data_IF_077353374713
#
_entry.id   IF_077353374713
#
_cell.length_a   1.000
_cell.length_b   1.000
_cell.length_c   1.000
_cell.angle_alpha   90.00
_cell.angle_beta   90.00
_cell.angle_gamma   90.00
#
_symmetry.space_group_name_H-M   'P 1'
#
loop_
_entity.id
_entity.type
_entity.pdbx_description
1 polymer ?
#
# COMPACT_ATOMS: atom_id res chain seq x y z
N UNK A 1 -11.73 0.79 -29.22
CA UNK A 1 -11.35 1.23 -28.25
C UNK A 1 -12.49 1.83 -27.55
N UNK A 2 -13.82 2.02 -27.81
CA UNK A 2 -14.70 3.01 -27.40
C UNK A 2 -15.23 1.53 -26.60
N UNK A 3 -15.67 0.17 -26.35
CA UNK A 3 -16.46 -0.93 -25.86
C UNK A 3 -15.57 -0.87 -24.34
N UNK A 4 -14.64 -0.83 -24.28
CA UNK A 4 -13.42 -0.84 -23.23
C UNK A 4 -13.44 -0.01 -22.51
N UNK A 5 -13.65 1.27 -22.64
CA UNK A 5 -13.82 2.54 -21.81
C UNK A 5 -14.92 2.30 -20.95
N UNK A 6 -16.26 1.89 -21.93
CA UNK A 6 -17.27 1.78 -20.51
C UNK A 6 -17.71 0.29 -19.50
N UNK A 7 -16.67 -0.76 -20.39
CA UNK A 7 -16.54 -1.14 -19.05
C UNK A 7 -15.35 -1.20 -18.00
N UNK A 8 -14.94 -0.66 -17.82
CA UNK A 8 -14.09 -0.20 -17.22
C UNK A 8 -14.40 1.28 -16.37
N UNK A 9 -15.08 2.12 -16.19
CA UNK A 9 -15.80 3.12 -16.13
C UNK A 9 -16.72 3.29 -15.44
N UNK A 10 -17.14 2.13 -15.00
CA UNK A 10 -18.35 1.71 -14.43
C UNK A 10 -18.19 1.27 -13.40
N UNK A 11 -17.41 1.09 -13.20
CA UNK A 11 -16.98 0.28 -11.89
C UNK A 11 -15.86 0.98 -11.07
N UNK A 12 -16.09 1.28 -9.66
CA UNK A 12 -14.96 1.84 -8.49
C UNK A 12 -15.26 0.60 -7.84
N UNK A 13 -13.63 0.71 -7.74
CA UNK A 13 -13.04 -0.16 -6.39
C UNK A 13 -12.12 0.67 -5.46
N UNK A 14 -13.03 -0.20 -4.31
CA UNK A 14 -11.90 0.06 -3.10
C UNK A 14 -11.35 -0.78 -2.47
N UNK A 15 -9.55 -1.08 -2.54
CA UNK A 15 -9.15 -1.86 -1.70
C UNK A 15 -8.73 -1.51 -0.55
N UNK A 16 -8.52 -2.80 0.42
CA UNK A 16 -8.80 -2.61 1.95
C UNK A 16 -8.06 -4.19 2.62
N UNK A 17 -7.87 -4.32 3.31
CA UNK A 17 -7.24 -5.20 4.69
C UNK A 17 -8.52 -5.15 5.58
N UNK A 18 -9.01 -6.91 5.16
CA UNK A 18 -9.91 -7.73 5.42
C UNK A 18 -10.16 -7.46 7.02
N UNK A 19 -8.69 -8.14 7.42
CA UNK A 19 -8.09 -8.10 8.80
C UNK A 19 -8.25 -6.35 9.72
N UNK A 20 -7.51 -5.36 8.70
CA UNK A 20 -7.81 -4.54 9.77
C UNK A 20 -8.47 -3.39 9.35
N UNK A 21 -9.43 -3.13 8.03
CA UNK A 21 -10.25 -2.01 7.34
C UNK A 21 -11.51 -2.65 7.78
N UNK A 22 -12.77 -1.82 8.01
CA UNK A 22 -14.03 -2.47 7.43
C UNK A 22 -14.42 -0.88 6.36
N UNK A 23 -14.72 -1.31 5.04
CA UNK A 23 -15.44 -0.27 4.41
C UNK A 23 -16.76 -0.34 4.40
N UNK A 24 -17.55 1.15 4.14
CA UNK A 24 -18.97 1.24 4.15
C UNK A 24 -19.39 2.07 3.58
N UNK A 25 -20.21 1.75 1.96
CA UNK A 25 -19.83 2.79 1.26
C UNK A 25 -21.56 3.27 1.80
N UNK A 26 -21.36 4.76 2.03
CA UNK A 26 -22.65 5.86 1.84
C UNK A 26 -23.53 6.12 1.38
N UNK A 27 -23.17 6.47 0.24
CA UNK A 27 -23.88 7.18 -0.87
C UNK A 27 -23.38 6.66 -1.65
N UNK A 28 -24.13 6.09 -3.54
CA UNK A 28 -23.18 5.98 -4.40
C UNK A 28 -24.43 6.04 -5.69
N UNK A 29 -24.36 6.96 -6.74
CA UNK A 29 -25.29 6.97 -7.73
C UNK A 29 -24.78 7.02 -9.27
N UNK A 30 -25.43 7.12 -10.10
CA UNK A 30 -25.18 7.93 -11.74
C UNK A 30 -25.99 9.20 -11.71
N UNK A 31 -25.78 9.97 -11.80
CA UNK A 31 -25.74 10.94 -12.37
C UNK A 31 -25.82 11.92 -14.28
N UNK A 32 -27.35 11.61 -14.46
CA UNK A 32 -27.75 11.74 -16.00
C UNK A 32 -28.14 13.38 -16.64
N UNK A 33 -27.21 14.50 -15.83
CA UNK A 33 -28.23 15.51 -16.21
C UNK A 33 -29.07 15.59 -15.09
N UNK A 34 -29.85 16.00 -15.39
CA UNK A 34 -30.89 16.43 -13.56
C UNK A 34 -31.29 15.12 -12.80
N UNK A 35 -30.80 14.10 -13.43
CA UNK A 35 -31.93 12.82 -13.09
C UNK A 35 -30.54 11.47 -12.37
N UNK A 36 -30.84 11.61 -10.93
CA UNK A 36 -29.89 10.58 -10.34
C UNK A 36 -30.26 9.80 -10.09
N UNK A 37 -29.59 8.35 -10.67
CA UNK A 37 -29.76 6.69 -10.17
C UNK A 37 -29.24 6.59 -9.33
N UNK A 38 -29.81 6.39 -8.11
CA UNK A 38 -29.44 5.37 -6.89
C UNK A 38 -28.42 4.06 -7.45
N UNK A 39 -27.09 3.81 -6.76
CA UNK A 39 -27.06 2.46 -7.42
C UNK A 39 -27.19 1.25 -6.23
N UNK A 40 -27.93 0.22 -6.64
CA UNK A 40 -28.50 -0.86 -6.21
C UNK A 40 -27.58 -1.59 -4.87
N UNK A 41 -27.97 -1.71 -3.66
CA UNK A 41 -27.21 -2.62 -2.87
C UNK A 41 -26.86 -3.80 -3.33
N UNK A 42 -27.48 -4.72 -4.32
CA UNK A 42 -26.61 -5.79 -4.65
C UNK A 42 -25.72 -5.75 -6.21
N UNK A 43 -25.65 -4.30 -6.50
CA UNK A 43 -24.73 -4.19 -7.32
C UNK A 43 -22.85 -3.50 -6.37
N UNK A 44 -23.13 -3.70 -5.10
CA UNK A 44 -22.11 -3.60 -4.32
C UNK A 44 -20.99 -4.83 -3.86
N UNK A 45 -20.48 -5.32 -3.97
CA UNK A 45 -19.81 -6.68 -4.11
C UNK A 45 -18.44 -6.47 -3.29
N UNK A 46 -18.31 -7.37 -2.74
CA UNK A 46 -17.00 -7.77 -1.84
C UNK A 46 -16.24 -8.53 -2.81
N UNK A 47 -15.03 -8.53 -3.49
CA UNK A 47 -14.69 -9.41 -3.86
C UNK A 47 -12.95 -9.78 -3.79
N UNK A 48 -12.93 -11.36 -2.98
CA UNK A 48 -10.69 -11.52 -2.73
C UNK A 48 -10.09 -11.09 -3.39
N UNK A 49 -9.04 -10.26 -2.79
CA UNK A 49 -7.57 -10.21 -3.65
C UNK A 49 -6.84 -10.94 -3.72
N UNK A 50 -6.93 -12.18 -4.31
CA UNK A 50 -6.13 -13.41 -4.09
C UNK A 50 -6.40 -14.28 -3.27
N UNK A 51 -5.81 -15.70 -2.94
CA UNK A 51 -5.74 -16.53 -2.20
C UNK A 51 -4.69 -15.86 -0.97
N UNK A 52 -5.27 -15.77 0.01
CA UNK A 52 -4.50 -15.48 1.31
C UNK A 52 -4.57 -16.75 2.25
N UNK A 53 -3.67 -17.65 2.47
CA UNK A 53 -3.43 -18.85 3.29
C UNK A 53 -2.66 -18.20 4.43
N UNK A 54 -1.46 -17.37 4.55
CA UNK A 54 -0.64 -17.00 5.43
C UNK A 54 -0.17 -15.23 5.01
N UNK A 55 -1.21 -14.88 4.90
CA UNK A 55 -0.96 -13.38 4.31
C UNK A 55 -2.64 -12.76 4.93
N UNK A 56 -2.87 -11.41 5.40
CA UNK A 56 -4.05 -11.23 5.18
C UNK A 56 -4.76 -10.86 4.21
N UNK A 57 -5.94 -11.26 4.41
CA UNK A 57 -6.82 -11.19 3.71
C UNK A 57 -7.28 -9.92 2.58
N UNK A 58 -6.87 -9.63 1.40
CA UNK A 58 -7.15 -8.43 0.75
C UNK A 58 -8.44 -8.81 0.29
N UNK A 59 -9.41 -7.68 0.47
CA UNK A 59 -10.38 -7.31 -0.67
C UNK A 59 -10.91 -6.53 -1.56
N UNK A 60 -11.44 -6.30 -2.14
CA UNK A 60 -12.22 -5.43 -2.92
C UNK A 60 -13.76 -4.90 -3.16
N UNK A 61 -14.06 -4.15 -2.79
CA UNK A 61 -14.98 -3.58 -2.37
C UNK A 61 -15.31 -2.98 -3.72
N UNK A 62 -16.91 -3.38 -4.67
CA UNK A 62 -16.84 -2.98 -6.05
C UNK A 62 -18.05 -2.17 -6.08
N UNK A 63 -18.33 -1.22 -6.41
CA UNK A 63 -19.51 -0.36 -7.09
C UNK A 63 -19.55 -0.20 -8.04
N UNK A 64 -20.65 -0.88 -8.59
CA UNK A 64 -21.24 -1.05 -9.99
C UNK A 64 -22.44 -0.44 -10.76
N UNK A 65 -22.18 1.05 -11.25
CA UNK A 65 -22.95 1.92 -11.95
C UNK A 65 -23.80 1.56 -12.75
N UNK A 66 -25.22 1.89 -12.42
CA UNK A 66 -26.31 1.90 -13.56
C UNK A 66 -26.11 2.89 -14.64
N UNK A 67 -26.99 2.47 -15.49
CA UNK A 67 -27.25 3.22 -16.75
C UNK A 67 -25.96 4.77 -16.98
N UNK A 68 -24.43 4.16 -17.00
CA UNK A 68 -23.30 4.70 -17.41
C UNK A 68 -23.66 5.09 -19.05
N UNK A 69 -23.83 6.29 -19.27
CA UNK A 69 -23.65 6.80 -20.84
C UNK A 69 -22.26 8.62 -21.20
N UNK A 70 -22.38 8.54 -22.00
CA UNK A 70 -21.75 9.76 -22.38
C UNK A 70 -21.85 11.01 -21.59
N UNK A 71 -21.14 11.98 -21.13
CA UNK A 71 -21.88 12.87 -20.12
C UNK A 71 -22.39 12.36 -18.67
N UNK A 72 -22.78 11.20 -18.11
CA UNK A 72 -22.48 10.30 -17.24
C UNK A 72 -21.95 11.38 -16.40
N UNK A 73 -21.82 11.72 -14.76
CA UNK A 73 -21.36 12.07 -13.58
C UNK A 73 -21.48 10.50 -12.52
N UNK A 74 -20.10 9.98 -11.99
CA UNK A 74 -20.53 9.25 -11.15
C UNK A 74 -20.14 9.79 -9.60
N UNK A 75 -21.10 9.68 -8.81
CA UNK A 75 -20.80 9.62 -6.97
C UNK A 75 -20.50 8.55 -6.83
N UNK A 76 -19.70 8.69 -5.76
CA UNK A 76 -19.36 7.49 -4.86
C UNK A 76 -18.89 8.23 -3.06
N UNK A 77 -19.49 8.02 -2.07
CA UNK A 77 -19.02 8.53 -0.58
C UNK A 77 -19.01 7.24 -0.14
N UNK A 78 -17.99 6.99 0.75
CA UNK A 78 -17.33 5.60 1.61
C UNK A 78 -16.53 6.17 2.48
N UNK A 79 -16.62 5.18 3.40
CA UNK A 79 -16.11 5.62 5.13
C UNK A 79 -15.20 4.11 4.81
N UNK A 80 -13.56 4.56 5.17
CA UNK A 80 -12.96 3.19 5.73
C UNK A 80 -12.58 3.83 7.20
N UNK A 81 -12.52 2.66 8.06
CA UNK A 81 -12.32 2.68 9.33
C UNK A 81 -11.51 1.41 9.52
N UNK A 82 -10.06 2.01 10.26
CA UNK A 82 -9.09 0.92 10.36
C UNK A 82 -8.60 0.92 11.88
N UNK A 83 -9.01 -0.30 12.49
CA UNK A 83 -8.91 -0.78 13.70
C UNK A 83 -7.71 -1.28 14.49
N UNK A 84 -6.93 -1.94 13.10
CA UNK A 84 -5.27 -1.99 14.12
C UNK A 84 -4.18 -1.29 12.73
N UNK A 85 -3.53 -0.21 13.30
CA UNK A 85 -2.39 0.66 12.73
C UNK A 85 -1.28 -0.58 12.47
N UNK A 86 -0.94 0.09 11.02
CA UNK A 86 0.08 -0.50 10.66
C UNK A 86 1.52 -1.12 11.54
N UNK A 87 1.59 0.40 11.99
CA UNK A 87 2.74 0.33 12.94
C UNK A 87 2.23 1.50 14.48
N UNK A 88 2.30 0.72 15.63
CA UNK A 88 1.98 0.75 16.70
C UNK A 88 1.88 2.35 17.38
N UNK A 89 0.86 3.49 17.43
CA UNK A 89 1.23 5.09 18.19
C UNK A 89 1.63 5.65 16.72
N UNK A 90 1.69 5.19 15.45
CA UNK A 90 1.94 6.16 14.43
C UNK A 90 1.13 6.12 13.15
N UNK A 91 1.04 7.40 12.82
CA UNK A 91 -0.18 7.49 11.61
C UNK A 91 1.01 8.14 10.04
N UNK A 92 0.97 7.49 8.89
CA UNK A 92 1.12 8.38 8.00
C UNK A 92 0.59 8.37 6.59
N UNK A 93 0.25 9.08 6.01
CA UNK A 93 -0.35 8.68 4.74
C UNK A 93 0.47 9.60 3.49
N UNK A 94 0.23 9.09 2.04
CA UNK A 94 0.49 9.70 1.15
C UNK A 94 -0.45 9.72 -0.01
N UNK A 95 -0.41 11.04 -0.54
CA UNK A 95 -1.25 11.33 -1.57
C UNK A 95 -0.44 11.66 -2.93
N UNK A 96 -1.08 11.20 -4.09
CA UNK A 96 -0.27 11.46 -5.52
C UNK A 96 -1.10 11.54 -6.23
N UNK A 97 -0.89 13.37 -6.78
CA UNK A 97 -1.42 13.71 -8.28
C UNK A 97 -0.81 13.42 -9.60
N UNK A 98 -0.85 12.34 -10.09
CA UNK A 98 -0.25 11.89 -11.07
C UNK A 98 -0.48 12.60 -12.08
N UNK A 99 0.49 12.85 -13.08
CA UNK A 99 0.22 13.46 -14.75
C UNK A 99 -0.56 12.67 -15.47
N UNK A 100 -1.65 13.58 -16.27
CA UNK A 100 -2.83 12.58 -16.72
C UNK A 100 -4.13 13.14 -16.15
N UNK A 101 -4.19 13.07 -14.66
CA UNK A 101 -5.30 13.03 -13.97
C UNK A 101 -6.09 14.43 -14.22
N UNK A 102 -6.84 14.45 -14.78
CA UNK A 102 -7.76 15.90 -14.40
C UNK A 102 -8.62 15.83 -13.45
N UNK A 103 -8.35 16.86 -12.75
CA UNK A 103 -8.95 17.27 -11.01
C UNK A 103 -9.92 18.82 -11.32
N UNK A 104 -11.17 18.69 -11.34
CA UNK A 104 -11.21 20.31 -11.13
C UNK A 104 -11.18 20.63 -9.53
N UNK A 105 -11.09 19.90 -8.55
CA UNK A 105 -11.62 20.62 -7.48
C UNK A 105 -10.96 19.22 -6.51
N UNK A 106 -10.01 19.43 -5.71
CA UNK A 106 -9.04 18.59 -5.00
C UNK A 106 -9.06 18.92 -3.54
N UNK A 107 -9.41 18.68 -2.75
CA UNK A 107 -9.92 18.64 -1.09
C UNK A 107 -8.98 17.45 -0.48
N UNK A 108 -8.39 17.55 0.29
CA UNK A 108 -7.73 16.86 1.18
C UNK A 108 -7.23 17.39 2.58
N UNK A 109 -8.61 16.90 3.84
CA UNK A 109 -8.44 17.44 4.77
C UNK A 109 -7.80 16.05 6.08
N UNK A 110 -7.02 16.59 6.68
CA UNK A 110 -6.66 15.67 7.66
C UNK A 110 -6.44 15.99 9.02
N UNK A 111 -7.00 15.54 10.15
CA UNK A 111 -7.14 15.91 11.49
C UNK A 111 -6.77 14.75 12.48
N UNK A 112 -5.90 15.17 13.67
CA UNK A 112 -5.74 14.10 14.62
C UNK A 112 -5.75 14.38 15.82
N UNK A 113 -5.49 13.82 16.82
CA UNK A 113 -5.58 14.04 18.35
C UNK A 113 -3.67 14.69 18.78
N UNK A 114 -3.30 14.04 17.44
CA UNK A 114 -1.50 14.50 17.62
C UNK A 114 -0.96 15.54 16.80
N UNK A 115 0.10 16.40 16.65
CA UNK A 115 0.46 17.06 15.85
C UNK A 115 0.85 16.45 14.50
N UNK A 116 0.27 17.22 13.66
CA UNK A 116 0.57 16.65 11.98
C UNK A 116 1.87 17.82 11.70
N UNK A 117 2.42 16.49 10.72
CA UNK A 117 3.64 17.05 9.77
C UNK A 117 3.09 16.59 8.38
N UNK A 118 4.10 17.96 7.32
CA UNK A 118 3.53 17.44 6.19
C UNK A 118 4.90 17.93 5.29
N UNK A 119 5.11 17.31 3.81
CA UNK A 119 5.94 17.44 3.03
C UNK A 119 5.13 17.54 1.94
N UNK A 120 5.43 18.25 0.88
CA UNK A 120 4.82 18.47 -0.31
C UNK A 120 5.74 18.74 -1.33
N UNK A 121 6.01 17.21 -2.31
CA UNK A 121 6.53 18.01 -3.53
C UNK A 121 5.56 18.12 -4.60
N UNK A 122 5.74 19.59 -5.27
CA UNK A 122 4.84 19.63 -6.11
C UNK A 122 5.54 20.24 -7.25
N UNK A 123 6.38 20.28 -7.69
CA UNK A 123 7.29 21.00 -9.28
C UNK A 123 6.58 21.52 -9.80
N UNK A 124 4.76 21.40 -9.71
CA UNK A 124 4.20 22.45 -10.45
C UNK A 124 3.55 23.45 -9.69
N UNK A 125 3.41 23.31 -8.67
CA UNK A 125 2.95 24.60 -7.82
C UNK A 125 1.25 24.60 -7.59
N UNK A 126 1.06 23.16 -7.80
CA UNK A 126 -0.60 23.29 -8.08
C UNK A 126 -1.25 23.03 -6.72
N UNK A 127 -0.78 22.71 -5.32
CA UNK A 127 -1.24 22.93 -4.49
C UNK A 127 -0.94 23.53 -3.39
N UNK A 128 -2.45 24.26 -2.86
CA UNK A 128 -1.77 24.93 -1.42
C UNK A 128 -2.22 24.44 -0.37
N UNK A 129 -1.79 24.81 0.96
CA UNK A 129 -1.37 24.37 2.05
C UNK A 129 -1.77 24.92 2.73
N UNK A 130 -3.10 24.92 3.55
CA UNK A 130 -3.63 25.39 4.95
C UNK A 130 -3.44 24.79 6.09
N UNK A 131 -2.64 24.98 7.00
CA UNK A 131 -2.09 24.22 8.56
C UNK A 131 -3.02 25.13 9.50
N UNK A 132 -4.19 24.51 9.99
CA UNK A 132 -5.03 25.49 10.90
C UNK A 132 -4.70 25.01 12.71
N UNK A 133 -3.93 25.35 12.69
CA UNK A 133 -2.73 24.97 14.07
C UNK A 133 -1.65 23.78 13.97
N UNK A 134 -1.55 22.78 15.07
CA UNK A 134 -0.86 21.57 15.03
C UNK A 134 -1.21 20.39 14.24
N UNK A 135 -2.19 20.57 14.99
CA UNK A 135 -3.61 19.11 14.29
C UNK A 135 -4.59 18.60 13.43
N UNK A 136 -4.41 20.00 12.26
CA UNK A 136 -5.31 20.01 11.16
C UNK A 136 -4.83 20.30 10.43
N UNK A 137 -4.46 20.28 8.63
CA UNK A 137 -3.90 20.30 7.43
C UNK A 137 -4.78 20.11 6.51
N UNK A 138 -4.93 21.39 5.59
CA UNK A 138 -6.19 21.34 4.21
C UNK A 138 -4.82 21.26 3.22
N UNK A 139 -4.78 20.09 2.55
CA UNK A 139 -4.62 20.64 1.08
C UNK A 139 -5.77 20.81 0.02
N UNK A 140 -5.75 21.52 -0.92
CA UNK A 140 -6.50 22.21 -1.81
C UNK A 140 -5.30 22.26 -3.24
N UNK A 141 -6.17 22.10 -4.58
CA UNK A 141 -5.75 22.83 -5.62
C UNK A 141 -6.09 24.30 -6.15
N UNK A 142 -4.89 24.79 -5.90
CA UNK A 142 -5.05 26.05 -6.52
C UNK A 142 -5.48 26.89 -7.71
N UNK A 143 -6.07 25.76 -8.47
CA UNK A 143 -6.29 25.43 -10.20
C UNK A 143 -6.74 24.52 -10.50
N UNK A 144 -7.57 23.80 -11.16
CA UNK A 144 -8.28 22.61 -12.01
C UNK A 144 -6.36 21.97 -12.11
N UNK A 145 -6.43 21.15 -12.64
CA UNK A 145 -4.96 20.41 -12.43
C UNK A 145 -5.44 19.74 -13.85
N UNK A 146 -5.17 20.63 -15.00
CA UNK A 146 -5.39 20.04 -16.29
C UNK A 146 -4.41 18.62 -16.54
N UNK A 147 -5.33 17.45 -16.47
CA UNK A 147 -5.08 16.32 -17.67
C UNK A 147 -4.30 16.41 -18.23
N UNK A 148 -3.29 15.46 -18.15
CA UNK A 148 -1.99 15.51 -19.18
C UNK A 148 -3.06 14.37 -20.81
N UNK A 149 -3.39 15.24 -21.48
CA UNK A 149 -3.86 14.56 -23.18
C UNK A 149 -2.05 13.59 -23.86
N UNK A 150 -1.87 12.53 -23.29
CA UNK A 150 -0.38 11.46 -24.16
C UNK A 150 -1.55 11.11 -24.99
N UNK A 151 -0.57 11.51 -26.31
CA UNK A 151 -1.34 10.77 -27.76
C UNK A 151 -0.34 9.62 -27.84
N UNK A 152 0.66 9.17 -26.58
CA UNK A 152 1.69 8.18 -26.89
C UNK A 152 0.84 6.75 -26.21
N UNK A 153 0.87 5.75 -26.50
CA UNK A 153 0.53 4.55 -26.21
C UNK A 153 1.46 4.30 -24.86
N UNK A 154 0.97 3.93 -23.41
CA UNK A 154 1.65 3.69 -22.23
C UNK A 154 2.58 4.81 -21.57
N UNK A 155 2.05 6.10 -21.88
CA UNK A 155 3.33 7.21 -21.70
C UNK A 155 3.84 6.98 -20.47
N UNK A 156 5.39 7.13 -20.46
CA UNK A 156 6.14 7.28 -19.04
C UNK A 156 6.05 8.80 -18.54
N UNK A 157 5.41 9.26 -17.37
CA UNK A 157 6.34 10.21 -16.62
C UNK A 157 7.13 10.12 -15.71
N UNK A 158 8.21 11.01 -15.98
CA UNK A 158 9.09 11.18 -14.93
C UNK A 158 8.18 11.21 -13.70
N UNK A 159 9.30 10.26 -12.40
CA UNK A 159 8.22 10.17 -10.99
C UNK A 159 8.36 11.56 -10.24
N UNK A 160 9.83 12.61 -10.60
CA UNK A 160 10.33 14.37 -10.16
C UNK A 160 8.82 15.09 -10.63
N UNK A 161 8.28 14.52 -11.86
CA UNK A 161 6.76 15.52 -12.19
C UNK A 161 5.70 14.89 -11.54
N UNK A 162 5.25 14.12 -10.75
CA UNK A 162 4.08 14.28 -9.96
C UNK A 162 4.32 15.22 -8.65
N UNK A 163 3.21 15.31 -8.38
CA UNK A 163 2.72 16.30 -6.96
C UNK A 163 2.69 14.86 -6.27
N UNK A 164 3.29 15.14 -5.20
CA UNK A 164 3.02 14.39 -3.69
C UNK A 164 3.07 15.05 -2.60
N UNK A 165 1.72 14.16 -1.71
CA UNK A 165 1.47 15.00 -0.83
C UNK A 165 1.89 13.83 0.39
N UNK A 166 2.80 14.17 1.65
CA UNK A 166 3.07 12.96 2.48
C UNK A 166 2.35 14.12 3.65
N UNK A 167 1.75 13.07 4.38
CA UNK A 167 1.17 13.57 6.08
C UNK A 167 1.73 12.33 7.12
N UNK A 168 2.01 13.12 8.42
CA UNK A 168 2.24 12.09 9.42
C UNK A 168 2.50 12.91 10.76
N UNK A 169 2.04 11.98 11.81
CA UNK A 169 2.28 12.14 13.24
C UNK A 169 3.66 12.12 14.13
N UNK A 170 4.31 11.98 12.83
CA UNK A 170 5.83 12.07 13.17
C UNK A 170 7.01 12.69 12.12
N UNK A 171 7.82 13.39 12.41
CA UNK A 171 8.87 14.05 12.03
C UNK A 171 10.37 13.64 11.36
N UNK A 172 10.38 12.49 12.22
CA UNK A 172 11.52 11.47 12.40
C UNK A 172 11.44 10.24 11.76
N UNK A 173 11.64 9.59 10.54
CA UNK A 173 11.63 8.07 10.36
C UNK A 173 12.77 7.26 11.25
N UNK A 174 13.56 7.69 11.99
CA UNK A 174 14.19 6.42 12.98
C UNK A 174 13.51 6.03 14.14
N UNK A 175 12.75 7.20 14.40
CA UNK A 175 11.34 6.66 15.83
C UNK A 175 10.73 5.65 14.68
N UNK A 176 10.15 6.21 13.68
CA UNK A 176 9.31 4.79 12.81
C UNK A 176 10.05 3.65 12.75
N UNK A 177 11.50 3.47 12.53
CA UNK A 177 12.02 2.30 13.06
C UNK A 177 12.41 1.37 13.69
N UNK A 178 12.61 2.58 14.80
CA UNK A 178 12.36 2.18 16.03
C UNK A 178 11.27 1.12 16.92
N UNK A 179 10.18 1.65 16.72
CA UNK A 179 8.78 0.66 17.16
C UNK A 179 8.95 -0.38 16.16
N UNK A 180 9.45 -0.73 14.66
CA UNK A 180 9.37 -1.95 13.87
C UNK A 180 10.22 -2.56 14.43
N UNK A 181 11.67 -2.14 14.36
CA UNK A 181 12.68 -3.06 15.20
C UNK A 181 12.41 -3.98 16.41
N UNK A 182 11.74 -3.77 17.19
CA UNK A 182 11.77 -4.55 18.25
C UNK A 182 10.89 -5.70 18.14
N UNK A 183 9.88 -5.66 16.65
CA UNK A 183 8.96 -6.33 16.26
C UNK A 183 10.29 -7.51 15.67
N UNK A 184 10.85 -6.86 14.75
CA UNK A 184 11.79 -7.98 14.41
C UNK A 184 12.75 -8.41 14.95
N UNK A 185 13.14 -7.81 15.99
CA UNK A 185 14.12 -8.64 16.74
C UNK A 185 13.43 -9.81 17.83
N UNK A 186 12.01 -9.62 17.86
CA UNK A 186 11.00 -10.57 18.57
C UNK A 186 11.06 -11.99 17.54
N UNK A 187 10.79 -11.37 16.17
CA UNK A 187 10.71 -12.59 15.47
C UNK A 187 12.48 -13.21 15.14
N UNK A 188 13.13 -13.07 15.35
CA UNK A 188 14.58 -13.33 15.14
C UNK A 188 14.86 -14.17 16.22
N UNK A 189 14.54 -13.40 17.50
CA UNK A 189 14.68 -14.29 18.82
C UNK A 189 14.92 -15.46 18.74
N UNK A 190 13.97 -16.17 18.38
CA UNK A 190 14.17 -17.41 18.35
C UNK A 190 15.14 -18.51 17.61
N UNK A 191 16.07 -18.03 16.65
CA UNK A 191 16.81 -18.36 15.97
C UNK A 191 16.78 -18.83 14.98
N UNK A 192 17.59 -19.50 14.17
CA UNK A 192 17.48 -20.49 12.80
C UNK A 192 16.73 -21.76 13.30
N UNK A 193 15.51 -22.27 12.40
CA UNK A 193 15.25 -23.59 12.61
C UNK A 193 16.26 -24.60 12.46
N UNK A 194 15.96 -25.86 12.69
CA UNK A 194 16.72 -27.06 13.37
C UNK A 194 16.91 -27.67 11.82
N UNK A 195 16.06 -27.20 10.80
CA UNK A 195 16.42 -27.97 9.08
C UNK A 195 16.97 -27.13 8.45
N UNK A 196 17.14 -25.87 8.86
CA UNK A 196 18.45 -24.55 8.87
C UNK A 196 19.63 -25.12 9.23
N UNK A 197 19.68 -25.59 10.18
CA UNK A 197 21.01 -25.58 10.68
C UNK A 197 22.15 -26.02 10.25
N UNK A 198 22.03 -27.49 9.10
CA UNK A 198 22.82 -28.02 8.35
C UNK A 198 23.44 -26.30 7.84
N UNK A 199 22.68 -25.46 7.06
CA UNK A 199 23.10 -24.71 5.62
C UNK A 199 24.14 -23.96 6.67
N UNK A 200 24.18 -23.47 8.12
CA UNK A 200 24.56 -22.99 8.82
C UNK A 200 26.05 -23.77 9.03
N UNK A 201 26.04 -24.58 9.62
CA UNK A 201 27.27 -25.56 9.92
C UNK A 201 27.93 -26.08 8.42
N UNK A 202 26.99 -25.84 7.12
CA UNK A 202 28.03 -25.52 5.73
C UNK A 202 28.44 -24.59 5.37
N UNK A 203 28.18 -23.50 5.70
CA UNK A 203 28.33 -22.17 5.50
C UNK A 203 29.60 -22.13 6.71
N UNK A 204 29.59 -22.21 7.86
CA UNK A 204 31.02 -21.89 8.48
C UNK A 204 32.38 -22.39 8.58
N UNK A 205 32.05 -23.83 7.42
CA UNK A 205 33.26 -24.41 7.49
C UNK A 205 34.06 -23.88 5.43
N UNK A 206 32.79 -22.81 5.24
CA UNK A 206 33.76 -21.64 3.97
C UNK A 206 34.84 -21.23 4.53
N UNK A 207 35.64 -20.39 3.60
CA UNK A 207 37.11 -20.25 3.97
C UNK A 207 36.76 -18.49 4.15
N UNK A 208 36.27 -18.10 3.31
CA UNK A 208 36.01 -16.27 3.45
C UNK A 208 34.11 -16.20 3.92
N UNK A 209 34.06 -14.64 4.09
CA UNK A 209 32.82 -14.44 4.07
C UNK A 209 31.93 -14.18 2.93
N UNK A 210 32.47 -14.46 1.65
CA UNK A 210 31.89 -14.36 0.56
C UNK A 210 31.65 -15.49 0.28
N UNK A 211 32.14 -16.31 0.41
CA UNK A 211 31.64 -18.05 0.23
C UNK A 211 30.96 -18.30 1.14
N UNK A 212 30.60 -17.85 2.81
CA UNK A 212 29.71 -18.10 3.62
C UNK A 212 28.12 -17.30 3.09
N UNK A 213 28.48 -16.47 2.50
CA UNK A 213 27.40 -15.25 1.76
C UNK A 213 26.88 -15.75 0.84
N UNK A 214 27.75 -16.34 0.16
CA UNK A 214 27.26 -16.94 -1.92
C UNK A 214 26.21 -18.45 -1.51
N UNK A 215 27.15 -19.09 -0.10
CA UNK A 215 26.53 -20.85 0.05
C UNK A 215 25.39 -20.51 0.53
N UNK A 216 24.72 -19.31 1.68
CA UNK A 216 23.65 -18.89 2.06
C UNK A 216 22.60 -18.55 1.08
N UNK A 217 23.58 -17.84 0.14
CA UNK A 217 21.61 -17.01 -0.68
C UNK A 217 21.84 -18.42 -1.97
N UNK A 218 22.86 -19.12 -2.54
CA UNK A 218 22.51 -20.35 -3.38
C UNK A 218 21.64 -21.28 -2.48
N UNK A 219 21.58 -21.44 -1.28
CA UNK A 219 20.43 -22.41 -0.89
C UNK A 219 19.05 -21.80 -0.24
N UNK A 220 18.85 -20.40 -0.07
CA UNK A 220 17.88 -20.00 -0.47
C UNK A 220 17.39 -19.34 -1.91
N UNK A 221 18.34 -19.19 -2.32
CA UNK A 221 17.67 -19.54 -4.15
C UNK A 221 17.18 -20.79 -4.63
N UNK A 222 17.52 -21.95 -3.97
CA UNK A 222 17.21 -23.52 -4.74
C UNK A 222 16.35 -24.05 -3.52
N UNK A 223 16.12 -23.77 -2.54
CA UNK A 223 15.20 -24.09 -1.38
C UNK A 223 14.31 -23.72 -0.91
N UNK A 224 14.30 -21.84 -1.30
CA UNK A 224 12.78 -21.03 -1.13
C UNK A 224 12.44 -20.69 -2.20
N UNK A 225 10.96 -20.70 -2.65
CA UNK A 225 10.65 -19.75 -3.59
C UNK A 225 10.35 -18.85 -3.41
N UNK A 226 10.77 -17.66 -4.28
CA UNK A 226 10.55 -16.31 -4.08
C UNK A 226 9.16 -16.23 -4.32
N UNK A 227 8.05 -15.60 -3.34
CA UNK A 227 6.91 -15.31 -3.46
C UNK A 227 7.16 -13.91 -3.69
N UNK A 228 6.43 -13.60 -4.96
CA UNK A 228 6.45 -11.51 -5.05
C UNK A 228 5.18 -10.81 -3.93
N UNK A 229 4.81 -11.47 -3.35
CA UNK A 229 3.45 -10.95 -2.36
C UNK A 229 4.01 -9.69 -1.23
N UNK A 230 3.03 -8.77 -1.71
CA UNK A 230 3.80 -7.62 -0.89
C UNK A 230 2.68 -7.35 0.31
N UNK A 231 1.84 -8.29 0.39
CA UNK A 231 0.11 -8.68 1.27
C UNK A 231 1.05 -8.50 2.36
N UNK A 232 0.14 -7.73 3.54
CA UNK A 232 0.68 -8.15 5.22
C UNK A 232 0.34 -9.56 5.47
N UNK A 233 1.68 -9.30 6.74
CA UNK A 233 0.61 -10.43 7.67
C UNK A 233 0.86 -9.79 9.58
N UNK A 234 -0.37 -10.50 9.45
CA UNK A 234 -0.66 -9.56 10.97
C UNK A 234 -1.55 -8.53 10.73
N UNK A 235 -1.72 -7.66 9.98
CA UNK A 235 -2.39 -6.32 9.72
C UNK A 235 -0.79 -5.45 9.46
N UNK A 236 0.18 -5.94 9.72
CA UNK A 236 1.41 -4.74 10.17
C UNK A 236 2.52 -5.19 9.31
N UNK A 237 2.98 -4.88 9.44
CA UNK A 237 4.71 -4.83 8.36
C UNK A 237 6.23 -5.78 9.06
N UNK A 238 5.68 -6.09 10.64
CA UNK A 238 6.65 -7.34 10.56
C UNK A 238 6.54 -8.50 10.04
N UNK A 239 7.58 -8.94 9.28
CA UNK A 239 7.64 -10.16 8.63
C UNK A 239 7.67 -11.56 9.34
N UNK A 240 6.83 -12.46 8.51
CA UNK A 240 7.00 -13.99 9.54
C UNK A 240 8.73 -14.90 9.84
N UNK A 241 8.17 -15.16 11.00
CA UNK A 241 9.25 -15.62 11.49
C UNK A 241 9.91 -16.64 10.78
N UNK A 242 11.38 -17.57 10.96
CA UNK A 242 12.18 -18.52 9.87
C UNK A 242 11.13 -19.78 10.21
N UNK A 243 10.60 -19.62 10.99
CA UNK A 243 10.05 -21.39 11.36
C UNK A 243 8.31 -21.55 10.67
N UNK A 244 7.55 -20.38 10.51
CA UNK A 244 6.83 -20.21 9.26
C UNK A 244 6.61 -20.10 8.17
N UNK A 245 8.08 -19.46 7.65
CA UNK A 245 8.37 -19.84 6.36
C UNK A 245 8.95 -20.73 5.70
N UNK A 246 9.63 -21.76 6.77
CA UNK A 246 10.27 -23.44 6.24
C UNK A 246 9.59 -24.12 5.98
N UNK A 247 8.42 -24.16 6.41
CA UNK A 247 7.37 -25.42 6.52
C UNK A 247 6.93 -25.54 5.04
N UNK A 248 6.54 -23.97 4.65
CA UNK A 248 5.85 -23.83 2.95
C UNK A 248 7.06 -23.49 2.34
N UNK A 249 8.31 -22.84 2.62
CA UNK A 249 8.91 -22.63 1.69
C UNK A 249 8.97 -21.98 0.61
N UNK A 250 8.42 -20.70 1.03
CA UNK A 250 8.14 -19.85 0.35
C UNK A 250 8.50 -18.50 0.98
N UNK A 251 9.03 -17.51 0.53
CA UNK A 251 9.72 -15.72 0.72
C UNK A 251 9.48 -14.57 0.06
N UNK A 252 8.80 -13.89 0.77
CA UNK A 252 9.06 -12.55 0.06
C UNK A 252 10.17 -11.27 0.45
N UNK A 253 10.36 -10.65 -0.15
CA UNK A 253 11.55 -9.75 -0.24
C UNK A 253 11.91 -9.26 1.22
N UNK A 254 10.89 -8.86 2.13
CA UNK A 254 11.11 -8.85 3.42
C UNK A 254 11.84 -9.77 4.31
N UNK A 255 11.51 -11.21 3.91
CA UNK A 255 11.84 -12.41 4.28
C UNK A 255 13.08 -12.59 4.14
N UNK A 256 13.68 -12.87 2.62
CA UNK A 256 14.68 -13.14 1.65
C UNK A 256 16.02 -11.63 2.47
N UNK A 257 15.58 -10.51 2.82
CA UNK A 257 16.61 -10.16 3.32
C UNK A 257 16.95 -10.30 4.31
N UNK A 258 16.17 -11.30 5.67
CA UNK A 258 16.57 -11.60 6.99
C UNK A 258 17.27 -12.15 6.89
N UNK A 259 17.05 -13.90 5.76
CA UNK A 259 18.08 -14.60 6.03
C UNK A 259 19.63 -14.15 5.32
N UNK A 260 19.89 -13.04 4.86
CA UNK A 260 21.01 -12.47 4.52
C UNK A 260 21.44 -11.76 5.95
N UNK A 261 21.13 -10.67 6.86
CA UNK A 261 21.80 -10.02 8.32
C UNK A 261 22.17 -11.21 8.90
N UNK A 262 21.54 -12.12 9.77
CA UNK A 262 21.67 -13.10 10.30
C UNK A 262 23.02 -13.95 9.86
N UNK A 263 23.39 -13.98 8.80
CA UNK A 263 24.23 -15.05 8.46
C UNK A 263 25.65 -13.74 7.85
N UNK A 264 25.44 -12.94 8.08
CA UNK A 264 27.19 -11.90 8.00
C UNK A 264 27.41 -11.03 9.16
N UNK A 265 26.08 -11.32 9.81
CA UNK A 265 26.29 -10.53 11.33
C UNK A 265 26.83 -11.07 12.33
N UNK A 266 27.32 -12.42 12.42
CA UNK A 266 27.88 -13.16 13.42
C UNK A 266 28.79 -14.02 12.52
#
# INVERSE_FOLDING_TARGET
SRKTLRSSASLFSIDYNAMTDKVEVLEAYTQNGRVKIPVDPSAIEDRDKGEAKDYDAMKSRSVVFPQVQIGSRLFVRYRVTTAKPLVQDRWSDRFTLAPGLWVDDFRWEVKAERPLYHDVQDPRGLIAVEQKGSRHIVFKNKKPLPGWVSAEKDPYFHPAGATEIHVSTHMDWREFLEGLGKGFEKVQAPGVPDKLKPWLQAARKKKSVDERILHIMERMSHDFRYFGDWRRHDGGLVPRSLAEIENPAMATARTCLRCWWRSCAR
#
